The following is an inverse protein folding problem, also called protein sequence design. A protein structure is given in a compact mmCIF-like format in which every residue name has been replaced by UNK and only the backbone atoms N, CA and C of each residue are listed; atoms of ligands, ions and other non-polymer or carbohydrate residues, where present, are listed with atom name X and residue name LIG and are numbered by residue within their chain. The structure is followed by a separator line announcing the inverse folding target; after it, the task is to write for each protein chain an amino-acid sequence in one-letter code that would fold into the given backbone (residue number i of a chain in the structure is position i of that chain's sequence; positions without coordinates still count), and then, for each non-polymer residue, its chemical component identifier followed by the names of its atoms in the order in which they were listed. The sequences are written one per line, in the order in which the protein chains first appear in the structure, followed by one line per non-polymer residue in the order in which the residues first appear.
data_IF_825546343684
#
_entry.id   IF_825546343684
#
_cell.length_a   1.000
_cell.length_b   1.000
_cell.length_c   1.000
_cell.angle_alpha   90.00
_cell.angle_beta   90.00
_cell.angle_gamma   90.00
#
_symmetry.space_group_name_H-M   'P 1'
#
loop_
_entity.id
_entity.type
_entity.pdbx_description
1 polymer ?
#
# COMPACT_ATOMS: atom_id res chain seq x y z
N UNK A 1 -0.39 3.52 40.00
CA UNK A 1 -0.60 2.09 40.02
C UNK A 1 -1.93 1.91 39.79
N UNK A 2 -2.21 1.11 38.67
CA UNK A 2 -3.55 0.61 38.03
C UNK A 2 -3.95 -0.50 38.88
N UNK A 3 -5.31 -0.50 39.08
CA UNK A 3 -5.73 -1.93 39.77
C UNK A 3 -5.58 -3.19 39.44
N UNK A 4 -4.85 -3.17 38.18
CA UNK A 4 -4.86 -4.48 37.70
C UNK A 4 -3.18 -4.54 38.00
N UNK A 5 -2.30 -3.63 38.13
CA UNK A 5 -0.70 -3.99 38.85
C UNK A 5 -1.33 -4.24 40.55
N UNK A 6 -2.03 -3.57 41.17
CA UNK A 6 -2.13 -4.15 42.29
C UNK A 6 -2.95 -5.51 42.46
N UNK A 7 -3.51 -6.36 41.65
CA UNK A 7 -3.99 -7.34 41.90
C UNK A 7 -2.85 -8.42 41.12
N UNK A 8 -2.02 -7.77 40.75
CA UNK A 8 -1.06 -8.72 40.06
C UNK A 8 -0.10 -8.92 41.04
N UNK A 9 0.10 -7.94 41.70
CA UNK A 9 1.22 -8.28 43.45
C UNK A 9 0.46 -8.47 44.14
N UNK A 10 -0.53 -8.96 44.72
CA UNK A 10 -1.81 -9.13 45.75
C UNK A 10 -1.99 -10.50 45.35
N UNK A 11 -2.63 -11.14 44.18
CA UNK A 11 -3.18 -12.56 43.93
C UNK A 11 -1.89 -13.10 43.28
N UNK A 12 -1.15 -12.54 42.60
CA UNK A 12 -0.43 -13.49 41.54
C UNK A 12 1.27 -13.51 41.86
N UNK A 13 1.52 -12.78 42.97
CA UNK A 13 3.02 -12.77 43.15
C UNK A 13 3.80 -12.03 42.10
N UNK A 14 3.19 -11.28 41.50
CA UNK A 14 4.41 -10.61 40.05
C UNK A 14 4.53 -9.00 40.45
N UNK A 15 5.85 -8.81 40.09
CA UNK A 15 6.21 -7.44 40.09
C UNK A 15 6.45 -6.63 38.96
N UNK A 16 5.77 -6.08 37.77
CA UNK A 16 6.00 -6.19 36.41
C UNK A 16 6.99 -5.12 36.45
N UNK A 17 7.54 -4.03 37.34
CA UNK A 17 8.59 -3.37 37.30
C UNK A 17 9.96 -3.74 37.15
N UNK A 18 10.05 -4.80 38.14
CA UNK A 18 11.71 -5.98 37.98
C UNK A 18 11.92 -6.92 36.74
N UNK A 19 12.60 -6.43 36.09
CA UNK A 19 13.40 -7.57 34.94
C UNK A 19 13.27 -8.79 34.63
N UNK A 20 13.74 -9.12 36.20
CA UNK A 20 14.17 -10.31 36.47
C UNK A 20 13.05 -11.26 37.33
N UNK A 21 12.20 -10.79 37.37
CA UNK A 21 10.91 -11.65 38.08
C UNK A 21 10.09 -11.31 36.47
N UNK A 22 9.86 -10.52 35.58
CA UNK A 22 9.60 -10.72 34.25
C UNK A 22 9.91 -11.78 33.80
N UNK A 23 11.06 -12.45 33.57
CA UNK A 23 11.61 -12.87 33.09
C UNK A 23 11.58 -14.64 33.34
N UNK A 24 11.36 -14.79 34.53
CA UNK A 24 11.42 -16.38 35.55
C UNK A 24 9.65 -16.05 35.11
N UNK A 25 8.63 -15.37 35.20
CA UNK A 25 7.62 -15.55 35.12
C UNK A 25 6.95 -16.22 34.00
N UNK A 26 6.14 -17.20 34.14
CA UNK A 26 5.34 -18.58 33.59
C UNK A 26 4.04 -18.14 34.04
N UNK A 27 3.00 -18.71 32.78
CA UNK A 27 1.88 -19.14 33.04
C UNK A 27 1.34 -20.63 33.31
N UNK A 28 0.88 -20.97 34.74
CA UNK A 28 0.89 -22.18 34.82
C UNK A 28 -0.86 -22.55 35.07
N UNK A 29 -1.63 -21.70 35.09
CA UNK A 29 -2.82 -21.81 34.96
C UNK A 29 -4.21 -21.02 33.92
N UNK A 30 -5.34 -21.60 33.93
CA UNK A 30 -6.45 -20.70 32.50
C UNK A 30 -6.23 -19.37 33.38
N UNK A 31 -6.18 -19.25 34.93
CA UNK A 31 -6.49 -17.86 35.51
C UNK A 31 -5.81 -16.62 35.12
N UNK A 32 -4.10 -16.96 35.14
CA UNK A 32 -2.83 -16.36 34.59
C UNK A 32 -3.00 -16.33 33.45
N UNK A 33 -3.13 -17.08 32.63
CA UNK A 33 -3.76 -16.90 31.38
C UNK A 33 -4.59 -16.03 30.60
N UNK A 34 -5.62 -15.72 31.51
CA UNK A 34 -6.89 -15.08 30.94
C UNK A 34 -6.21 -13.71 31.33
N UNK A 35 -5.52 -13.47 32.64
CA UNK A 35 -5.17 -12.38 32.89
C UNK A 35 -3.77 -11.04 32.06
N UNK A 36 -3.01 -12.99 31.15
CA UNK A 36 -2.29 -12.23 30.26
C UNK A 36 -2.83 -11.56 29.23
N UNK A 37 -4.15 -12.51 28.72
CA UNK A 37 -5.00 -11.83 27.35
C UNK A 37 -5.44 -10.51 27.72
N UNK A 38 -5.94 -9.90 29.39
CA UNK A 38 -6.21 -8.93 29.59
C UNK A 38 -5.25 -7.67 29.26
N UNK A 39 -4.11 -8.51 30.13
CA UNK A 39 -2.46 -7.62 29.68
C UNK A 39 -2.38 -7.40 28.30
N UNK A 40 -2.69 -7.94 27.54
CA UNK A 40 -2.21 -7.63 26.25
C UNK A 40 -3.72 -6.85 25.61
N UNK A 41 -4.99 -6.73 26.07
CA UNK A 41 -5.86 -5.87 25.45
C UNK A 41 -5.98 -5.07 26.03
N UNK A 42 -5.36 -4.75 26.99
CA UNK A 42 -4.89 -3.14 28.00
C UNK A 42 -3.58 -2.48 26.88
N UNK A 43 -2.93 -3.49 26.72
CA UNK A 43 -1.47 -2.63 25.66
C UNK A 43 -2.24 -2.31 24.77
N UNK A 44 -2.76 -2.97 23.84
CA UNK A 44 -3.13 -2.42 22.77
C UNK A 44 -4.00 -1.53 22.74
N UNK A 45 -4.85 -1.34 23.36
CA UNK A 45 -5.46 -0.05 23.86
C UNK A 45 -4.87 1.06 24.31
N UNK A 46 -4.11 1.08 25.14
CA UNK A 46 -2.95 1.97 25.32
C UNK A 46 -2.30 2.78 23.84
N UNK A 47 -1.88 1.52 23.02
CA UNK A 47 -0.99 1.76 21.82
C UNK A 47 -2.55 2.40 20.84
N UNK A 48 -3.09 1.77 20.57
CA UNK A 48 -4.66 2.34 19.50
C UNK A 48 -4.86 4.22 19.74
N UNK A 49 -4.98 4.43 21.30
CA UNK A 49 -5.02 5.26 21.90
C UNK A 49 -4.04 6.51 21.19
N UNK A 50 -2.50 6.39 21.42
CA UNK A 50 -1.70 7.08 20.95
C UNK A 50 -1.22 7.05 19.52
N UNK A 51 -1.95 5.61 18.83
CA UNK A 51 -1.87 5.98 17.46
C UNK A 51 -3.10 6.71 16.79
N UNK A 52 -4.23 7.27 17.90
CA UNK A 52 -5.25 8.10 17.08
C UNK A 52 -4.39 9.38 17.23
N UNK A 53 -3.66 9.50 18.44
CA UNK A 53 -3.21 11.36 18.49
C UNK A 53 -2.46 11.46 17.78
N UNK A 54 -1.84 10.33 17.12
CA UNK A 54 -0.65 10.88 16.15
C UNK A 54 -1.16 11.21 15.04
N UNK A 55 -2.00 9.85 14.43
CA UNK A 55 -2.82 9.91 12.92
C UNK A 55 -3.34 11.40 13.04
N UNK A 56 -4.03 12.04 13.84
CA UNK A 56 -4.77 13.48 13.99
C UNK A 56 -3.96 14.22 13.63
N UNK A 57 -2.55 14.38 14.51
CA UNK A 57 -1.46 15.15 13.78
C UNK A 57 -0.59 15.20 12.52
N UNK A 58 -0.81 13.97 12.48
CA UNK A 58 -0.36 13.54 10.86
C UNK A 58 -1.68 14.19 9.78
N UNK A 59 -2.75 14.33 9.94
CA UNK A 59 -3.79 14.70 9.07
C UNK A 59 -4.00 16.11 9.18
N UNK A 60 -3.66 16.83 10.11
CA UNK A 60 -3.75 18.18 10.72
C UNK A 60 -2.47 18.80 9.44
N UNK A 61 -0.98 18.35 10.10
CA UNK A 61 -0.34 18.72 8.88
C UNK A 61 -0.12 18.63 7.70
N UNK A 62 -0.37 17.41 7.40
CA UNK A 62 -1.00 17.08 5.83
C UNK A 62 -1.73 18.19 5.15
N UNK A 63 -3.07 18.28 5.88
CA UNK A 63 -3.75 19.75 5.78
C UNK A 63 -3.43 21.10 5.53
N UNK A 64 -2.22 21.34 6.33
CA UNK A 64 -1.70 22.40 6.57
C UNK A 64 -0.37 22.46 4.86
N UNK A 65 -0.28 21.45 4.61
CA UNK A 65 1.27 21.21 3.44
C UNK A 65 -0.07 21.68 1.99
N UNK A 66 -1.21 21.01 2.13
CA UNK A 66 -1.79 20.59 1.16
C UNK A 66 -2.15 22.22 0.78
N UNK A 67 -2.89 23.24 2.11
CA UNK A 67 -3.48 24.55 1.86
C UNK A 67 -2.23 25.73 1.25
N UNK A 68 -1.09 25.02 1.72
CA UNK A 68 0.19 25.99 1.44
C UNK A 68 0.25 25.37 -0.08
N UNK A 69 0.58 24.18 -0.82
CA UNK A 69 0.49 23.96 -2.14
C UNK A 69 -0.70 24.42 -2.48
N UNK A 70 -1.70 24.37 -2.42
CA UNK A 70 -2.71 25.18 -3.07
C UNK A 70 -2.28 26.69 -3.58
N UNK A 71 -1.93 27.33 -2.47
CA UNK A 71 -1.65 28.65 -2.42
C UNK A 71 -0.13 29.24 -3.32
N UNK A 72 0.85 28.41 -3.47
CA UNK A 72 1.79 28.54 -4.08
C UNK A 72 1.57 28.17 -5.34
N UNK A 73 0.54 26.77 -6.01
CA UNK A 73 0.05 26.47 -6.98
C UNK A 73 -1.27 27.95 -7.73
N UNK A 74 -2.02 28.59 -6.93
CA UNK A 74 -2.60 29.72 -7.61
C UNK A 74 -1.91 30.75 -7.63
N UNK A 75 -0.45 30.78 -7.11
CA UNK A 75 0.52 32.41 -7.61
C UNK A 75 1.14 31.59 -8.61
N UNK A 76 1.61 30.73 -9.04
CA UNK A 76 2.07 29.96 -10.04
C UNK A 76 1.32 30.04 -11.18
N UNK A 77 0.26 29.63 -11.19
CA UNK A 77 -0.68 30.00 -12.30
C UNK A 77 -1.03 31.31 -12.65
N UNK A 78 -1.17 32.12 -11.44
CA UNK A 78 -1.98 33.66 -11.79
C UNK A 78 -0.44 34.20 -12.83
N UNK A 79 0.85 33.82 -12.24
CA UNK A 79 1.67 34.36 -12.94
C UNK A 79 2.37 33.84 -14.56
N UNK A 80 1.95 32.35 -14.73
CA UNK A 80 2.06 31.67 -15.46
C UNK A 80 1.27 31.99 -16.75
N UNK A 81 0.05 32.19 -16.08
CA UNK A 81 -1.07 33.35 -16.98
C UNK A 81 -0.76 34.13 -17.78
N UNK A 82 -0.27 35.27 -16.76
CA UNK A 82 0.33 36.86 -17.15
C UNK A 82 1.29 36.54 -18.19
N UNK A 83 2.18 36.03 -18.04
CA UNK A 83 3.11 35.36 -18.65
C UNK A 83 2.89 34.76 -19.98
N UNK A 84 1.57 33.88 -20.27
CA UNK A 84 1.17 34.00 -21.87
C UNK A 84 0.54 34.76 -22.29
N UNK A 85 0.02 35.28 -21.49
CA UNK A 85 -0.34 36.92 -22.54
C UNK A 85 0.70 37.76 -23.32
N UNK A 86 1.22 37.90 -21.91
CA UNK A 86 2.81 38.81 -22.13
C UNK A 86 3.47 38.07 -23.60
N UNK A 87 3.62 36.90 -23.66
CA UNK A 87 4.27 35.97 -24.47
C UNK A 87 3.13 36.15 -25.79
N UNK A 88 1.85 36.10 -25.87
CA UNK A 88 1.48 36.16 -27.33
C UNK A 88 1.55 37.75 -28.08
N UNK A 89 2.01 38.92 -26.95
CA UNK A 89 2.74 40.43 -27.58
C UNK A 89 4.15 40.26 -28.26
N UNK A 90 5.11 40.06 -27.57
CA UNK A 90 6.59 40.12 -28.00
C UNK A 90 6.97 39.18 -29.33
N UNK A 91 7.91 40.22 -29.51
CA UNK A 91 8.71 39.25 -30.99
C UNK A 91 9.61 38.06 -30.59
N UNK A 92 8.84 36.47 -31.25
CA UNK A 92 9.35 35.52 -30.75
C UNK A 92 9.52 35.04 -31.73
N UNK A 93 10.85 34.04 -31.29
CA UNK A 93 11.67 33.02 -32.29
C UNK A 93 10.73 32.09 -32.85
N UNK A 94 10.54 31.27 -33.64
CA UNK A 94 9.16 30.28 -34.38
C UNK A 94 10.55 29.15 -34.82
N UNK A 95 10.44 27.95 -34.46
CA UNK A 95 10.97 26.58 -35.15
C UNK A 95 9.79 25.95 -35.36
N UNK A 96 9.64 25.10 -36.45
CA UNK A 96 8.82 24.15 -36.71
C UNK A 96 7.83 23.16 -35.40
N UNK A 97 8.80 23.03 -33.95
CA UNK A 97 8.11 22.68 -32.86
C UNK A 97 7.57 23.47 -31.77
N UNK A 98 8.64 24.26 -31.75
CA UNK A 98 8.22 25.60 -30.47
C UNK A 98 8.32 26.88 -30.69
N UNK A 99 7.72 27.92 -30.41
CA UNK A 99 8.06 29.54 -30.55
C UNK A 99 8.81 29.39 -28.73
N UNK A 100 9.70 30.52 -29.08
CA UNK A 100 10.85 30.92 -28.06
C UNK A 100 11.02 32.24 -27.90
N UNK A 101 10.78 32.80 -26.26
CA UNK A 101 11.36 34.01 -26.13
C UNK A 101 12.39 34.35 -24.51
N UNK A 102 13.44 34.84 -24.60
CA UNK A 102 14.28 34.59 -24.12
C UNK A 102 14.40 35.92 -23.35
N UNK A 103 14.82 35.99 -21.97
CA UNK A 103 14.78 36.84 -20.68
C UNK A 103 15.96 36.83 -20.08
N UNK A 104 16.69 37.43 -19.51
CA UNK A 104 17.76 37.34 -18.66
C UNK A 104 17.32 36.40 -17.60
N UNK A 105 16.13 36.45 -16.73
CA UNK A 105 15.86 35.41 -15.83
C UNK A 105 15.15 34.05 -16.10
N UNK A 106 15.13 33.70 -17.51
CA UNK A 106 14.68 32.79 -17.66
C UNK A 106 13.78 32.66 -19.29
N UNK A 107 13.19 32.05 -19.97
CA UNK A 107 12.68 31.59 -20.96
C UNK A 107 11.17 31.27 -21.43
N UNK A 108 10.24 31.68 -22.39
CA UNK A 108 9.31 31.60 -21.97
C UNK A 108 9.10 30.27 -23.48
N UNK A 109 8.68 29.08 -23.44
CA UNK A 109 8.57 28.67 -24.71
C UNK A 109 7.06 27.66 -24.87
N UNK A 110 6.64 27.98 -25.61
CA UNK A 110 5.04 26.99 -26.38
C UNK A 110 5.53 26.24 -27.24
N UNK A 111 5.07 25.21 -27.00
CA UNK A 111 5.20 24.17 -28.16
C UNK A 111 4.17 23.34 -28.49
N UNK A 112 4.48 23.21 -29.85
CA UNK A 112 3.33 22.32 -29.97
C UNK A 112 3.47 20.90 -30.52
N UNK A 113 3.12 20.27 -29.37
CA UNK A 113 2.99 18.59 -29.20
C UNK A 113 2.33 17.77 -30.02
N UNK A 114 1.99 16.49 -30.56
CA UNK A 114 1.17 16.43 -31.59
C UNK A 114 -0.13 15.38 -30.48
N UNK A 115 -0.75 15.09 -31.01
CA UNK A 115 -2.28 14.37 -30.36
C UNK A 115 -1.92 13.53 -29.26
N UNK A 116 -2.41 13.43 -27.89
CA UNK A 116 -2.01 12.73 -27.36
C UNK A 116 -3.03 11.68 -27.55
N UNK A 117 -2.84 10.46 -28.06
CA UNK A 117 -3.61 9.20 -28.64
C UNK A 117 -4.12 8.69 -27.26
N UNK A 118 -5.33 9.18 -26.37
CA UNK A 118 -5.90 7.92 -25.74
C UNK A 118 -6.65 6.83 -26.21
N UNK A 119 -6.57 5.69 -25.52
CA UNK A 119 -6.59 4.09 -25.99
C UNK A 119 -7.61 4.13 -25.00
N UNK A 120 -8.66 3.18 -25.17
CA UNK A 120 -10.01 2.68 -24.55
C UNK A 120 -9.43 0.85 -24.80
N UNK A 121 -8.63 0.66 -24.13
CA UNK A 121 -8.45 -0.86 -24.54
C UNK A 121 -10.13 -1.90 -24.38
N UNK A 122 -10.34 -1.83 -23.63
CA UNK A 122 -11.72 -3.12 -23.94
C UNK A 122 -12.24 -2.61 -24.87
N UNK A 123 -12.64 -1.17 -25.50
CA UNK A 123 -13.22 -1.34 -26.66
C UNK A 123 -12.50 -1.55 -27.90
N UNK A 124 -10.72 -0.87 -27.67
CA UNK A 124 -9.88 -1.32 -29.00
C UNK A 124 -10.15 -3.13 -29.32
N UNK A 125 -9.78 -3.37 -28.12
CA UNK A 125 -10.07 -5.39 -28.00
C UNK A 125 -10.92 -5.67 -29.15
N UNK A 126 -12.25 -5.52 -28.96
CA UNK A 126 -13.85 -5.29 -29.35
C UNK A 126 -13.38 -5.12 -31.20
N UNK A 127 -13.11 -3.85 -30.99
CA UNK A 127 -13.35 -3.31 -32.72
C UNK A 127 -12.06 -4.07 -33.55
N UNK A 128 -10.96 -4.69 -32.91
CA UNK A 128 -9.93 -5.37 -33.43
C UNK A 128 -10.86 -6.58 -33.70
N UNK A 129 -11.56 -7.37 -32.77
CA UNK A 129 -12.08 -8.63 -33.02
C UNK A 129 -13.23 -8.85 -33.63
N UNK A 130 -13.51 -7.34 -34.02
CA UNK A 130 -14.78 -7.53 -34.82
C UNK A 130 -14.48 -7.42 -36.48
N UNK A 131 -13.08 -6.76 -36.76
CA UNK A 131 -12.44 -6.16 -37.96
C UNK A 131 -11.70 -7.62 -38.47
N UNK A 132 -11.70 -8.59 -37.50
CA UNK A 132 -10.86 -9.95 -37.92
C UNK A 132 -9.25 -9.56 -37.47
N UNK A 133 -9.34 -8.26 -36.72
CA UNK A 133 -7.55 -8.57 -36.70
C UNK A 133 -6.76 -8.74 -35.14
N UNK A 134 -7.46 -10.22 -35.03
CA UNK A 134 -7.03 -11.21 -33.84
C UNK A 134 -5.68 -11.33 -33.56
N UNK A 135 -4.97 -10.90 -34.45
CA UNK A 135 -3.44 -11.25 -34.30
C UNK A 135 -2.53 -10.07 -33.34
N UNK A 136 -3.53 -8.94 -33.09
CA UNK A 136 -3.23 -7.66 -32.52
C UNK A 136 -3.83 -7.99 -31.04
N UNK A 137 -4.56 -8.52 -31.14
CA UNK A 137 -5.39 -8.69 -29.59
C UNK A 137 -4.09 -9.65 -28.76
N UNK A 138 -3.33 -9.32 -27.56
CA UNK A 138 -2.42 -9.45 -26.71
C UNK A 138 -3.44 -10.87 -26.00
N UNK A 139 -3.50 -12.63 -26.08
CA UNK A 139 -3.98 -12.98 -24.65
C UNK A 139 -2.82 -13.15 -23.53
N UNK A 140 -3.30 -12.94 -22.87
CA UNK A 140 -2.72 -13.03 -21.17
C UNK A 140 -2.97 -14.39 -20.64
N UNK A 141 -2.41 -15.49 -20.62
CA UNK A 141 -2.86 -16.87 -19.99
C UNK A 141 -1.76 -16.92 -18.37
N UNK A 142 -2.80 -17.31 -17.43
CA UNK A 142 -2.34 -17.44 -16.33
C UNK A 142 -2.93 -18.39 -15.93
N UNK A 143 -1.97 -19.51 -14.90
CA UNK A 143 -2.62 -20.45 -14.58
C UNK A 143 -3.70 -20.39 -13.38
N UNK A 144 -5.33 -20.78 -13.39
CA UNK A 144 -6.14 -21.00 -12.67
C UNK A 144 -5.77 -21.78 -11.38
N UNK A 145 -4.77 -21.04 -10.59
CA UNK A 145 -4.64 -22.04 -9.41
C UNK A 145 -5.53 -22.33 -8.14
N UNK A 146 -6.59 -21.72 -8.38
CA UNK A 146 -7.42 -21.70 -7.19
C UNK A 146 -8.22 -23.03 -7.70
N UNK A 147 -8.71 -23.24 -8.90
CA UNK A 147 -9.58 -23.97 -9.06
C UNK A 147 -8.50 -25.54 -9.02
N UNK A 148 -7.28 -25.42 -9.48
CA UNK A 148 -6.26 -26.37 -10.13
C UNK A 148 -5.74 -27.30 -8.71
N UNK A 149 -5.75 -26.32 -7.63
CA UNK A 149 -5.18 -27.00 -6.63
C UNK A 149 -6.66 -27.76 -5.41
N UNK A 150 -7.34 -27.67 -5.83
CA UNK A 150 -8.48 -28.08 -5.87
C UNK A 150 -8.15 -30.22 -6.02
N UNK A 151 -8.26 -30.41 -7.21
CA UNK A 151 -8.07 -31.60 -7.40
C UNK A 151 -6.42 -31.72 -7.32
N UNK A 152 -5.57 -31.65 -6.19
CA UNK A 152 -4.39 -31.38 -6.14
C UNK A 152 -3.97 -32.23 -4.61
N UNK A 153 -2.80 -33.06 -4.55
CA UNK A 153 -2.69 -33.49 -2.87
C UNK A 153 -1.58 -33.22 -2.83
N UNK A 154 -0.96 -33.39 -1.44
CA UNK A 154 0.62 -32.50 -0.97
C UNK A 154 1.33 -34.07 -0.35
N UNK A 155 2.16 -34.60 -1.30
CA UNK A 155 2.71 -36.27 -0.89
C UNK A 155 4.17 -35.82 -0.28
N UNK A 156 4.47 -35.28 1.07
CA UNK A 156 5.71 -34.84 0.93
C UNK A 156 5.97 -33.37 0.92
N UNK A 157 7.41 -33.49 0.06
CA UNK A 157 7.66 -32.53 -0.77
C UNK A 157 7.33 -31.67 -1.91
N UNK A 158 6.00 -32.58 -2.53
CA UNK A 158 5.53 -33.07 -3.77
C UNK A 158 4.04 -32.58 -3.85
N UNK A 159 3.90 -31.86 -4.88
CA UNK A 159 2.35 -31.83 -5.22
C UNK A 159 1.84 -33.04 -6.57
N UNK A 160 0.94 -33.68 -6.14
CA UNK A 160 0.53 -34.95 -7.19
C UNK A 160 -1.02 -34.45 -7.56
N UNK A 161 -1.20 -34.87 -8.74
CA UNK A 161 -2.71 -34.58 -9.02
C UNK A 161 -3.81 -36.12 -8.49
N UNK A 162 -4.87 -35.61 -7.75
CA UNK A 162 -5.97 -36.86 -7.50
C UNK A 162 -6.18 -37.84 -8.59
N UNK A 163 -5.96 -36.99 -9.59
CA UNK A 163 -6.80 -37.85 -10.76
C UNK A 163 -5.89 -38.89 -11.37
N UNK A 164 -4.51 -38.49 -11.56
CA UNK A 164 -3.64 -39.40 -12.45
C UNK A 164 -2.45 -40.11 -11.42
N UNK A 165 -2.53 -39.39 -10.28
CA UNK A 165 -1.36 -39.59 -9.25
C UNK A 165 0.36 -39.02 -9.84
N UNK A 166 0.37 -38.44 -11.16
CA UNK A 166 1.40 -37.76 -11.44
C UNK A 166 1.90 -36.18 -10.71
N UNK A 167 3.13 -36.31 -10.54
CA UNK A 167 3.86 -35.28 -9.54
C UNK A 167 3.87 -33.93 -10.87
N UNK A 168 3.02 -33.01 -10.45
CA UNK A 168 3.39 -31.44 -10.82
C UNK A 168 4.34 -30.74 -10.91
N UNK A 169 5.05 -30.30 -11.84
CA UNK A 169 6.55 -29.65 -11.90
C UNK A 169 6.23 -28.02 -11.50
N UNK A 170 6.27 -27.63 -11.23
CA UNK A 170 6.64 -26.27 -11.09
C UNK A 170 6.31 -25.69 -9.43
N UNK A 171 6.06 -26.68 -8.62
CA UNK A 171 5.24 -26.43 -7.58
C UNK A 171 6.69 -26.80 -6.34
N UNK A 172 6.96 -25.86 -5.19
CA UNK A 172 8.03 -26.25 -4.37
C UNK A 172 6.92 -26.35 -2.64
N UNK A 173 6.71 -27.33 -2.00
CA UNK A 173 6.05 -27.62 -0.77
C UNK A 173 7.16 -27.18 0.10
N UNK A 174 6.99 -25.96 0.51
CA UNK A 174 7.60 -25.73 2.06
C UNK A 174 6.59 -25.58 3.62
N UNK A 175 6.99 -27.04 3.91
CA UNK A 175 6.63 -27.03 5.32
C UNK A 175 6.63 -25.71 6.15
N UNK A 176 5.67 -24.83 6.77
CA UNK A 176 5.74 -24.32 7.81
C UNK A 176 5.34 -24.53 9.01
N UNK A 177 6.49 -24.29 10.33
CA UNK A 177 5.75 -24.60 11.24
C UNK A 177 4.50 -24.31 11.62
N UNK A 178 3.51 -24.94 13.10
CA UNK A 178 2.28 -24.16 13.36
C UNK A 178 2.62 -22.96 13.52
N UNK A 179 1.83 -21.96 13.17
CA UNK A 179 1.67 -20.67 13.61
C UNK A 179 1.00 -20.19 14.83
N UNK A 180 1.34 -19.93 15.91
CA UNK A 180 0.65 -19.73 17.63
C UNK A 180 0.41 -18.06 17.38
N UNK A 181 -0.84 -18.06 17.52
CA UNK A 181 -1.61 -16.24 17.33
C UNK A 181 -2.62 -16.31 18.93
N UNK A 182 -2.67 -15.15 19.26
CA UNK A 182 -3.02 -14.23 20.66
C UNK A 182 -4.09 -13.46 19.78
N UNK A 183 -5.30 -14.20 19.86
CA UNK A 183 -6.32 -13.50 19.65
C UNK A 183 -7.18 -12.13 20.44
N UNK A 184 -7.32 -10.98 20.99
CA UNK A 184 -7.88 -10.60 22.24
C UNK A 184 -8.33 -8.78 21.86
#
# INVERSE_FOLDING_TARGET
MNIIENLAMQNLGVDMEDEQQRESWKIQNDSQADWALDKIREAQAEYRRFEMVVNDKIAQLQAVLEKEKERIVKEVEFFSFKLAQYFETVPKRKSKTQETYKLPSGRLVKKYRQPKIVRDDEKLVKWLEQNGMTELVKIQKSPDWATFKKDTEIVGDKVVSKTTGEVIDGITVIEQAPEFKVEV
#
